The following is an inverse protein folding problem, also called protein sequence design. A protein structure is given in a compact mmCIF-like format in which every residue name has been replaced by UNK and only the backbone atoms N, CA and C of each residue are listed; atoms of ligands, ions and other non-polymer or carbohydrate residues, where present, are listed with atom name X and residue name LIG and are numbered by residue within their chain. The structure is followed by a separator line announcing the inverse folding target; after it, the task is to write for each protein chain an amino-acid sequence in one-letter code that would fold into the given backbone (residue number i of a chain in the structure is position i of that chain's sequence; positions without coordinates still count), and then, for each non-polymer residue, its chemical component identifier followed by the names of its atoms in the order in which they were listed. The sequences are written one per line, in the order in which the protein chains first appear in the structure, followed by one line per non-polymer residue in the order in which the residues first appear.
data_IF_844111215291
#
_entry.id   IF_844111215291
#
_cell.length_a   1.000
_cell.length_b   1.000
_cell.length_c   1.000
_cell.angle_alpha   90.00
_cell.angle_beta   90.00
_cell.angle_gamma   90.00
#
_symmetry.space_group_name_H-M   'P 1'
#
loop_
_entity.id
_entity.type
_entity.pdbx_description
1 polymer ?
#
# COMPACT_ATOMS: atom_id res chain seq x y z
N UNK A 1 -35.41 5.24 -32.53
CA UNK A 1 -34.95 6.29 -31.93
C UNK A 1 -34.46 5.87 -29.88
N UNK A 2 -35.64 6.12 -29.45
CA UNK A 2 -35.06 5.54 -27.81
C UNK A 2 -34.50 4.23 -27.43
N UNK A 3 -35.20 3.29 -28.52
CA UNK A 3 -34.37 1.88 -28.24
C UNK A 3 -33.14 1.79 -28.69
N UNK A 4 -32.90 1.93 -30.05
CA UNK A 4 -31.63 2.31 -30.44
C UNK A 4 -30.80 2.92 -30.17
N UNK A 5 -31.04 4.22 -29.31
CA UNK A 5 -30.11 4.74 -28.81
C UNK A 5 -29.60 3.92 -27.03
N UNK A 6 -30.48 3.20 -26.34
CA UNK A 6 -30.03 2.31 -25.28
C UNK A 6 -29.11 1.01 -25.78
N UNK A 7 -29.39 0.64 -26.77
CA UNK A 7 -29.19 -0.60 -27.51
C UNK A 7 -27.24 0.25 -28.14
N UNK A 8 -26.83 1.22 -28.14
CA UNK A 8 -25.43 1.70 -28.53
C UNK A 8 -25.27 1.80 -27.20
N UNK A 9 -26.05 2.99 -26.30
CA UNK A 9 -25.54 2.97 -25.02
C UNK A 9 -24.82 1.66 -24.43
N UNK A 10 -25.72 0.95 -24.37
CA UNK A 10 -25.25 -1.01 -23.58
C UNK A 10 -23.96 -1.38 -24.16
N UNK A 11 -23.74 -1.31 -25.01
CA UNK A 11 -22.45 -2.11 -26.38
C UNK A 11 -21.55 -0.95 -26.02
N UNK A 12 -21.72 0.29 -25.96
CA UNK A 12 -20.84 0.91 -25.08
C UNK A 12 -20.32 0.56 -23.50
N UNK A 13 -21.26 0.36 -22.76
CA UNK A 13 -21.25 0.33 -21.27
C UNK A 13 -20.36 -0.89 -20.92
N UNK A 14 -20.58 -2.22 -21.82
CA UNK A 14 -20.15 -3.31 -21.66
C UNK A 14 -18.30 -3.35 -22.46
N UNK A 15 -18.06 -2.39 -23.46
CA UNK A 15 -16.76 -2.13 -23.71
C UNK A 15 -15.94 -1.33 -22.36
N UNK A 16 -16.66 -0.45 -21.88
CA UNK A 16 -15.95 0.32 -21.05
C UNK A 16 -15.72 -0.59 -19.83
N UNK A 17 -16.92 -1.66 -19.33
CA UNK A 17 -17.08 -2.48 -18.61
C UNK A 17 -15.90 -3.64 -18.50
N UNK A 18 -15.64 -3.70 -19.58
CA UNK A 18 -14.54 -4.68 -20.12
C UNK A 18 -12.65 -4.15 -19.74
N UNK A 19 -12.94 -3.23 -19.87
CA UNK A 19 -11.25 -2.49 -19.95
C UNK A 19 -11.07 -2.15 -18.30
N UNK A 20 -12.29 -1.95 -17.57
CA UNK A 20 -12.40 -1.76 -15.66
C UNK A 20 -12.43 -3.06 -15.43
N UNK A 21 -12.82 -4.16 -15.85
CA UNK A 21 -12.01 -5.60 -15.36
C UNK A 21 -10.49 -5.93 -15.75
N UNK A 22 -10.43 -5.38 -17.00
CA UNK A 22 -9.04 -6.03 -17.00
C UNK A 22 -8.03 -4.84 -16.27
N UNK A 23 -8.41 -3.50 -16.31
CA UNK A 23 -7.64 -2.61 -15.10
C UNK A 23 -7.68 -3.24 -13.70
N UNK A 24 -8.44 -3.62 -13.46
CA UNK A 24 -8.97 -4.29 -12.07
C UNK A 24 -8.19 -5.60 -11.52
N UNK A 25 -8.16 -6.24 -12.94
CA UNK A 25 -7.14 -7.73 -13.02
C UNK A 25 -5.69 -7.12 -12.78
N UNK A 26 -4.94 -6.38 -13.53
CA UNK A 26 -3.74 -5.66 -13.30
C UNK A 26 -3.60 -4.92 -12.04
N UNK A 27 -4.71 -5.05 -11.04
CA UNK A 27 -4.81 -4.07 -9.74
C UNK A 27 -4.18 -2.67 -10.09
N UNK A 28 -5.26 -2.04 -10.80
CA UNK A 28 -4.91 -0.45 -11.13
C UNK A 28 -6.18 -0.19 -10.43
N UNK A 29 -6.29 1.41 -10.23
CA UNK A 29 -6.77 2.39 -9.66
C UNK A 29 -7.96 2.60 -10.54
N UNK A 30 -9.22 2.47 -10.86
CA UNK A 30 -10.14 3.08 -11.97
C UNK A 30 -10.26 4.65 -11.65
N UNK A 31 -10.66 5.35 -12.81
CA UNK A 31 -10.56 6.80 -12.83
C UNK A 31 -11.74 7.22 -12.42
N UNK A 32 -11.90 8.35 -11.90
CA UNK A 32 -13.11 8.38 -10.95
C UNK A 32 -14.35 9.13 -12.02
N UNK A 33 -14.06 9.69 -13.22
CA UNK A 33 -14.99 10.15 -14.28
C UNK A 33 -15.66 8.42 -14.97
N UNK A 34 -15.18 7.48 -14.75
CA UNK A 34 -15.15 5.58 -15.79
C UNK A 34 -16.22 5.44 -14.40
N UNK A 35 -15.86 5.65 -13.09
CA UNK A 35 -16.24 5.41 -12.19
C UNK A 35 -17.97 6.01 -12.15
N UNK A 36 -17.64 7.51 -12.18
CA UNK A 36 -19.37 8.24 -12.50
C UNK A 36 -19.95 8.18 -13.14
N UNK A 37 -19.31 7.76 -14.58
CA UNK A 37 -20.21 7.42 -16.09
C UNK A 37 -20.45 5.98 -16.38
N UNK A 38 -20.05 5.30 -15.70
CA UNK A 38 -20.24 3.45 -15.09
C UNK A 38 -22.13 3.59 -14.16
N UNK A 39 -21.84 4.63 -13.14
CA UNK A 39 -23.34 5.09 -12.84
C UNK A 39 -24.28 5.56 -12.86
N UNK A 40 -24.01 6.81 -13.26
CA UNK A 40 -24.76 7.69 -14.34
C UNK A 40 -25.63 6.52 -15.55
N UNK A 41 -25.02 5.93 -16.40
CA UNK A 41 -25.50 4.97 -17.11
C UNK A 41 -26.04 3.95 -16.98
N UNK A 42 -26.19 3.29 -15.64
CA UNK A 42 -27.44 2.27 -14.89
C UNK A 42 -28.76 2.99 -14.43
N UNK A 43 -28.39 4.20 -13.86
CA UNK A 43 -29.28 4.97 -13.28
C UNK A 43 -30.16 5.63 -15.02
N UNK A 44 -30.05 5.86 -15.79
CA UNK A 44 -30.32 6.32 -17.77
C UNK A 44 -30.81 4.74 -17.89
N UNK A 45 -30.56 3.59 -17.89
CA UNK A 45 -30.75 2.47 -18.19
C UNK A 45 -32.53 2.17 -17.15
N UNK A 46 -32.28 2.21 -15.93
CA UNK A 46 -33.34 2.33 -15.41
C UNK A 46 -34.50 3.07 -15.65
N UNK A 47 -34.52 4.30 -16.10
CA UNK A 47 -35.35 5.05 -16.47
C UNK A 47 -35.70 4.92 -17.99
N UNK A 48 -34.74 4.24 -18.75
CA UNK A 48 -35.35 3.87 -19.95
C UNK A 48 -36.10 2.63 -20.45
N UNK A 49 -35.75 2.23 -19.63
CA UNK A 49 -36.55 0.41 -19.61
C UNK A 49 -37.91 0.53 -18.95
N UNK A 50 -37.95 1.81 -17.96
CA UNK A 50 -39.06 1.96 -17.65
C UNK A 50 -40.33 2.73 -18.66
N UNK A 51 -40.02 3.59 -19.14
CA UNK A 51 -40.21 4.41 -20.53
C UNK A 51 -40.60 3.58 -21.23
N UNK A 52 -39.52 2.50 -22.11
CA UNK A 52 -40.00 1.18 -23.48
C UNK A 52 -41.13 0.71 -22.39
N UNK A 53 -41.17 -0.05 -21.45
CA UNK A 53 -41.92 -0.42 -20.51
C UNK A 53 -43.87 -0.09 -20.52
N UNK A 54 -43.58 1.23 -20.21
CA UNK A 54 -44.81 1.81 -20.31
C UNK A 54 -45.77 2.11 -21.57
N UNK A 55 -44.33 2.67 -22.66
CA UNK A 55 -44.91 2.59 -24.25
C UNK A 55 -45.47 1.53 -24.90
N UNK A 56 -45.15 0.17 -24.16
CA UNK A 56 -45.90 -1.25 -24.56
C UNK A 56 -47.21 -1.18 -24.10
N UNK A 57 -47.24 -0.91 -23.25
CA UNK A 57 -48.73 -0.88 -21.92
C UNK A 57 -49.87 -0.25 -22.79
N UNK A 58 -49.47 1.29 -23.03
CA UNK A 58 -49.86 1.91 -23.49
C UNK A 58 -50.44 1.22 -25.03
N UNK A 59 -49.34 0.72 -25.89
CA UNK A 59 -49.80 0.49 -27.17
C UNK A 59 -50.90 -0.70 -26.82
N UNK A 60 -50.78 -1.62 -26.24
CA UNK A 60 -51.90 -2.88 -25.82
C UNK A 60 -52.57 -2.50 -24.88
N UNK A 61 -53.08 -1.66 -24.79
CA UNK A 61 -54.22 -0.92 -23.92
C UNK A 61 -55.59 -0.20 -24.45
N UNK A 62 -55.39 -0.10 -25.72
CA UNK A 62 -56.24 0.28 -26.27
C UNK A 62 -57.18 -0.56 -27.42
N UNK A 63 -58.02 -1.86 -27.24
CA UNK A 63 -58.91 -2.23 -28.54
C UNK A 63 -58.07 -2.59 -29.44
N UNK A 64 -56.76 -3.24 -29.52
CA UNK A 64 -56.17 -3.70 -30.84
C UNK A 64 -55.83 -3.06 -31.97
N UNK A 65 -55.22 -1.41 -31.05
CA UNK A 65 -55.15 -0.59 -31.55
C UNK A 65 -55.90 0.47 -32.53
N UNK A 66 -57.02 0.72 -31.91
CA UNK A 66 -58.03 1.32 -32.75
C UNK A 66 -58.41 2.64 -32.18
N UNK A 67 -58.00 3.26 -30.73
CA UNK A 67 -58.12 4.57 -30.45
C UNK A 67 -56.88 5.13 -29.35
N UNK A 68 -56.48 5.50 -30.01
CA UNK A 68 -55.16 6.20 -29.45
C UNK A 68 -55.36 7.44 -28.02
N UNK A 69 -55.00 7.05 -26.80
CA UNK A 69 -54.84 8.19 -25.85
C UNK A 69 -53.51 8.94 -26.32
N UNK A 70 -54.02 9.84 -27.16
CA UNK A 70 -52.85 11.03 -27.45
C UNK A 70 -52.28 11.89 -26.40
N UNK A 71 -52.65 12.00 -25.33
CA UNK A 71 -52.18 13.10 -24.07
C UNK A 71 -51.08 12.03 -23.65
N UNK A 72 -51.29 10.49 -23.32
CA UNK A 72 -50.51 9.81 -22.38
C UNK A 72 -49.33 9.29 -23.69
N UNK A 73 -49.64 9.32 -24.96
CA UNK A 73 -48.76 8.71 -26.01
C UNK A 73 -48.13 10.53 -25.79
N UNK A 74 -48.70 11.86 -25.99
CA UNK A 74 -47.96 13.18 -25.96
C UNK A 74 -46.63 12.99 -25.03
N UNK A 75 -47.36 12.48 -23.64
CA UNK A 75 -46.47 12.86 -22.44
C UNK A 75 -44.81 11.97 -22.21
N UNK A 76 -45.12 10.44 -23.17
CA UNK A 76 -44.30 9.98 -23.10
C UNK A 76 -43.19 10.42 -24.00
N UNK A 77 -43.70 10.55 -25.29
CA UNK A 77 -42.86 11.34 -26.20
C UNK A 77 -42.25 12.04 -25.75
N UNK A 78 -42.33 13.17 -25.08
CA UNK A 78 -41.87 13.90 -24.55
C UNK A 78 -40.73 13.65 -23.49
N UNK A 79 -40.88 12.79 -22.48
CA UNK A 79 -40.16 12.16 -21.60
C UNK A 79 -38.89 10.88 -22.38
N UNK A 80 -39.23 10.64 -23.53
CA UNK A 80 -38.49 9.33 -24.20
C UNK A 80 -37.24 10.41 -25.10
N UNK A 81 -38.13 11.54 -25.41
CA UNK A 81 -37.08 12.72 -26.10
C UNK A 81 -36.17 13.19 -25.10
N UNK A 82 -36.67 13.60 -23.92
CA UNK A 82 -35.68 13.89 -22.83
C UNK A 82 -34.44 12.84 -22.55
N UNK A 83 -34.98 12.03 -22.32
CA UNK A 83 -34.09 10.91 -22.04
C UNK A 83 -33.24 10.96 -23.05
N UNK A 84 -33.46 10.90 -24.58
CA UNK A 84 -32.48 10.72 -25.72
C UNK A 84 -31.30 11.67 -25.61
N UNK A 85 -32.24 12.84 -25.27
CA UNK A 85 -30.79 13.84 -24.87
C UNK A 85 -29.74 13.75 -23.93
N UNK A 86 -30.09 13.10 -22.84
CA UNK A 86 -29.22 12.72 -21.80
C UNK A 86 -28.77 11.59 -22.09
N UNK A 87 -29.24 10.83 -22.96
CA UNK A 87 -28.16 9.71 -23.57
C UNK A 87 -26.90 10.22 -24.56
N UNK A 88 -27.57 11.08 -25.58
CA UNK A 88 -26.28 11.64 -26.33
C UNK A 88 -25.31 12.63 -26.10
N UNK A 89 -25.97 13.03 -24.74
CA UNK A 89 -24.65 13.96 -23.86
C UNK A 89 -23.50 12.75 -23.30
N UNK A 90 -24.19 11.31 -22.59
CA UNK A 90 -23.28 10.97 -22.20
C UNK A 90 -22.65 9.89 -23.04
N UNK A 91 -23.05 9.48 -24.32
CA UNK A 91 -22.17 9.19 -25.16
C UNK A 91 -21.02 10.63 -25.80
N UNK A 92 -21.39 11.48 -25.51
CA UNK A 92 -20.24 13.08 -26.00
C UNK A 92 -19.17 12.65 -25.20
N UNK A 93 -19.68 12.84 -23.69
CA UNK A 93 -18.94 12.41 -22.17
C UNK A 93 -17.75 11.76 -22.57
N UNK A 94 -17.57 10.62 -23.26
CA UNK A 94 -17.53 9.21 -23.63
C UNK A 94 -15.39 9.31 -23.99
N UNK A 95 -15.43 10.46 -23.87
CA UNK A 95 -13.48 10.71 -24.00
C UNK A 95 -12.82 10.82 -22.79
N UNK A 96 -12.37 9.41 -22.16
CA UNK A 96 -11.92 9.14 -21.26
C UNK A 96 -9.87 9.49 -21.60
N UNK A 97 -9.65 10.29 -20.91
CA UNK A 97 -8.23 10.61 -21.35
C UNK A 97 -7.17 9.39 -21.06
N UNK A 98 -7.62 8.92 -19.93
CA UNK A 98 -7.51 7.60 -19.22
C UNK A 98 -8.21 6.58 -18.23
N UNK A 99 -8.21 5.35 -18.53
CA UNK A 99 -9.77 4.87 -17.81
C UNK A 99 -9.25 3.77 -16.12
N UNK A 100 -7.58 3.96 -16.10
CA UNK A 100 -7.46 3.52 -15.00
C UNK A 100 -5.46 3.97 -14.91
N UNK A 101 -5.14 4.18 -13.82
CA UNK A 101 -3.93 4.09 -12.92
C UNK A 101 -3.48 3.05 -12.24
N UNK A 102 -2.08 2.88 -12.68
CA UNK A 102 -1.10 1.65 -11.93
C UNK A 102 -1.80 1.72 -10.21
N UNK A 103 -1.82 1.15 -9.61
CA UNK A 103 -2.37 1.36 -8.27
C UNK A 103 -0.74 0.93 -7.70
N UNK A 104 -0.51 2.35 -6.85
CA UNK A 104 0.79 2.37 -5.85
C UNK A 104 0.67 1.20 -5.35
N UNK A 105 1.82 0.44 -5.47
CA UNK A 105 2.26 -1.22 -5.17
C UNK A 105 1.75 -0.81 -3.45
N UNK A 106 0.88 -1.87 -3.15
CA UNK A 106 0.73 -1.92 -1.90
C UNK A 106 1.37 -2.71 -0.81
N UNK A 107 2.43 -1.71 -0.15
CA UNK A 107 4.38 -2.21 0.07
C UNK A 107 4.15 -3.48 1.25
N UNK A 108 3.19 -4.22 1.14
CA UNK A 108 2.87 -5.28 2.48
C UNK A 108 2.51 -6.51 1.65
N UNK A 109 2.61 -7.18 1.67
CA UNK A 109 2.59 -9.09 1.61
C UNK A 109 2.33 -8.80 2.61
N UNK A 110 0.94 -8.49 3.17
CA UNK A 110 0.46 -9.12 5.00
C UNK A 110 1.28 -10.55 5.06
N UNK A 111 2.33 -10.76 5.52
CA UNK A 111 3.11 -12.50 5.45
C UNK A 111 1.64 -12.53 7.09
N UNK A 112 1.02 -13.23 6.70
CA UNK A 112 -0.31 -13.90 7.77
C UNK A 112 0.67 -14.38 9.13
N UNK A 113 2.27 -13.81 8.91
CA UNK A 113 2.56 -14.24 10.67
C UNK A 113 1.88 -13.61 11.38
N UNK A 114 0.96 -14.38 11.94
CA UNK A 114 0.52 -14.19 13.73
C UNK A 114 1.49 -13.39 14.10
N UNK A 115 1.34 -11.83 14.48
CA UNK A 115 2.14 -11.27 15.35
C UNK A 115 2.16 -12.02 17.09
N UNK A 116 2.82 -13.27 17.40
CA UNK A 116 2.76 -13.12 19.08
C UNK A 116 3.42 -11.73 19.57
N UNK A 117 2.12 -11.90 20.92
CA UNK A 117 2.13 -10.76 21.42
C UNK A 117 3.09 -11.13 22.97
N UNK A 118 4.05 -10.68 22.25
CA UNK A 118 4.85 -10.34 24.04
C UNK A 118 4.59 -9.10 24.51
N UNK A 119 4.30 -9.32 25.69
CA UNK A 119 4.35 -7.60 26.16
C UNK A 119 5.28 -6.63 26.15
N UNK A 120 6.56 -6.98 26.34
CA UNK A 120 7.44 -6.47 26.15
C UNK A 120 8.36 -5.79 24.78
N UNK A 121 7.32 -6.51 24.01
CA UNK A 121 7.44 -6.01 22.30
C UNK A 121 6.05 -5.67 22.29
N UNK A 122 4.71 -5.23 23.03
CA UNK A 122 4.17 -4.23 22.56
C UNK A 122 4.25 -2.82 23.49
N UNK A 123 4.95 -2.80 24.73
CA UNK A 123 5.53 -1.82 24.99
C UNK A 123 6.68 -1.03 24.47
N UNK A 124 7.09 -1.92 23.54
CA UNK A 124 8.48 -1.64 22.74
C UNK A 124 8.03 -0.40 21.52
N UNK A 125 6.73 -1.10 20.85
CA UNK A 125 5.55 -0.38 20.01
C UNK A 125 5.08 0.34 20.03
N UNK A 126 4.73 0.24 21.22
CA UNK A 126 3.61 1.99 21.99
C UNK A 126 4.78 2.89 22.16
N UNK A 127 5.92 2.45 22.63
CA UNK A 127 7.02 3.85 22.86
C UNK A 127 7.50 4.47 21.48
N UNK A 128 7.92 3.55 20.68
CA UNK A 128 8.00 3.76 19.26
C UNK A 128 7.03 4.76 18.40
N UNK A 129 5.50 4.28 18.34
CA UNK A 129 4.49 5.10 17.81
C UNK A 129 4.52 6.46 18.70
N UNK A 130 4.42 6.40 19.96
CA UNK A 130 4.59 7.58 20.83
C UNK A 130 5.58 8.65 20.17
N UNK A 131 6.97 8.15 19.94
CA UNK A 131 7.70 8.56 19.35
C UNK A 131 7.40 9.27 18.47
N UNK A 132 7.10 9.08 17.55
CA UNK A 132 6.63 9.24 15.97
C UNK A 132 5.66 10.12 15.43
N UNK A 133 5.12 10.42 16.77
CA UNK A 133 3.68 11.00 17.16
C UNK A 133 4.02 13.13 17.35
N UNK A 134 5.44 12.35 18.22
CA UNK A 134 6.45 14.56 18.25
C UNK A 134 7.09 14.19 17.03
N UNK A 135 7.01 15.57 16.90
CA UNK A 135 7.32 16.72 15.88
C UNK A 135 9.07 16.53 15.94
N UNK A 136 9.13 16.69 17.47
CA UNK A 136 10.85 17.13 17.42
C UNK A 136 11.59 15.58 17.31
N UNK A 137 10.85 14.31 17.25
CA UNK A 137 11.86 13.22 16.76
C UNK A 137 11.69 13.18 15.31
N UNK A 138 12.76 13.21 14.59
CA UNK A 138 12.80 12.69 12.95
C UNK A 138 13.48 11.59 13.01
N UNK A 139 14.26 10.45 14.00
CA UNK A 139 14.87 9.62 13.79
C UNK A 139 14.89 8.99 14.98
N UNK A 140 14.57 7.53 14.90
CA UNK A 140 14.60 6.48 16.37
C UNK A 140 15.46 5.09 15.42
N UNK A 141 16.32 4.63 16.46
CA UNK A 141 17.50 3.31 16.50
C UNK A 141 16.71 2.47 16.76
N UNK A 142 16.68 1.04 16.41
CA UNK A 142 16.59 0.34 17.33
C UNK A 142 17.60 -0.67 17.25
N UNK A 143 18.57 -0.68 17.91
CA UNK A 143 19.64 -1.49 18.28
C UNK A 143 19.79 -2.89 19.07
N UNK A 144 20.29 -4.09 18.65
CA UNK A 144 20.31 -5.29 19.60
C UNK A 144 20.62 -6.48 18.78
N UNK A 145 21.20 -7.41 19.77
CA UNK A 145 21.39 -9.05 18.96
C UNK A 145 20.70 -9.29 18.06
N UNK A 146 21.26 -10.11 17.03
CA UNK A 146 20.45 -11.02 15.82
C UNK A 146 19.17 -11.89 16.73
N UNK A 147 18.61 -12.14 15.84
CA UNK A 147 17.61 -13.44 16.71
C UNK A 147 16.09 -12.68 17.49
N UNK A 148 16.78 -11.34 18.02
CA UNK A 148 15.59 -10.24 18.75
C UNK A 148 14.22 -10.26 18.70
N UNK A 149 14.24 -10.23 17.24
CA UNK A 149 12.80 -10.00 16.94
C UNK A 149 13.12 -8.19 16.37
N UNK A 150 14.19 -7.45 16.16
CA UNK A 150 13.82 -6.03 15.87
C UNK A 150 12.99 -5.83 14.42
N UNK A 151 13.45 -7.04 13.47
CA UNK A 151 12.61 -6.97 12.32
C UNK A 151 10.95 -6.88 12.21
N UNK A 152 10.72 -7.91 13.55
CA UNK A 152 9.38 -8.41 13.68
C UNK A 152 8.67 -6.43 14.17
N UNK A 153 9.54 -6.55 15.26
CA UNK A 153 8.69 -4.97 15.65
C UNK A 153 8.59 -3.81 14.14
N UNK A 154 9.70 -3.60 14.28
CA UNK A 154 9.43 -2.62 12.35
C UNK A 154 8.61 -2.96 11.86
N UNK A 155 8.40 -4.39 11.37
CA UNK A 155 7.26 -4.43 10.38
C UNK A 155 5.43 -4.17 11.26
N UNK A 156 5.98 -4.26 12.77
CA UNK A 156 4.38 -4.31 12.86
C UNK A 156 4.64 -2.89 13.30
N UNK A 157 5.61 -2.10 13.66
CA UNK A 157 5.39 -0.87 13.76
C UNK A 157 4.96 0.65 12.41
N UNK A 158 5.18 -0.13 11.48
CA UNK A 158 5.11 -0.09 9.74
C UNK A 158 3.41 -0.12 9.60
N UNK A 159 3.12 -1.42 10.12
CA UNK A 159 1.25 -1.82 10.06
C UNK A 159 0.74 -0.94 10.68
N UNK A 160 1.12 -0.87 11.43
CA UNK A 160 -0.02 -0.16 12.71
C UNK A 160 -0.28 1.48 12.09
N UNK A 161 1.11 2.07 11.79
CA UNK A 161 1.23 3.09 11.16
C UNK A 161 0.58 3.89 10.01
N UNK A 162 0.41 2.30 8.85
CA UNK A 162 -0.41 2.43 8.03
C UNK A 162 -2.17 2.19 8.05
N UNK A 163 -2.69 1.44 9.46
CA UNK A 163 -3.58 1.33 9.86
C UNK A 163 -4.41 2.50 10.47
N UNK A 164 -3.24 3.23 11.30
CA UNK A 164 -4.28 4.23 11.86
C UNK A 164 -3.82 5.86 11.01
N UNK A 165 -3.52 5.48 9.72
CA UNK A 165 -3.18 6.50 8.88
C UNK A 165 -2.61 8.15 9.74
N UNK A 166 -1.42 7.62 10.07
CA UNK A 166 -0.38 8.82 11.27
C UNK A 166 0.46 9.60 9.85
N UNK A 167 0.71 8.99 9.04
CA UNK A 167 1.21 9.17 7.58
C UNK A 167 0.79 9.24 6.45
N UNK A 168 0.67 10.02 5.37
CA UNK A 168 0.20 10.06 4.52
C UNK A 168 1.15 8.64 3.48
N UNK A 169 2.04 8.16 3.28
CA UNK A 169 2.99 7.50 3.15
C UNK A 169 4.03 6.31 3.90
N UNK A 170 3.97 5.31 4.28
CA UNK A 170 4.74 4.34 5.01
C UNK A 170 5.19 3.90 3.27
N UNK A 171 6.65 3.91 4.11
CA UNK A 171 7.60 2.91 3.05
C UNK A 171 8.73 2.14 3.82
N UNK A 172 9.12 1.21 2.94
CA UNK A 172 10.24 0.16 4.05
C UNK A 172 11.30 -0.26 3.20
N UNK A 173 12.39 0.10 3.25
CA UNK A 173 13.92 -0.43 2.62
C UNK A 173 14.58 -1.80 3.16
N UNK A 174 14.38 -3.10 2.57
CA UNK A 174 15.10 -3.82 3.41
C UNK A 174 16.71 -3.29 2.91
N UNK A 175 17.64 -3.44 4.05
CA UNK A 175 19.44 -3.00 4.17
C UNK A 175 20.03 -4.80 4.18
N UNK A 176 19.64 -5.61 3.04
CA UNK A 176 20.59 -7.19 3.29
C UNK A 176 22.17 -7.19 3.33
N UNK A 177 22.24 -7.83 3.84
CA UNK A 177 23.84 -7.70 4.35
C UNK A 177 24.94 -7.39 3.57
N UNK A 178 24.99 -7.08 2.45
CA UNK A 178 24.96 -5.85 1.38
C UNK A 178 24.49 -4.86 0.47
N UNK A 179 23.72 -3.67 1.16
CA UNK A 179 22.76 -3.51 0.74
C UNK A 179 23.55 -2.27 -0.11
N UNK A 180 23.48 -2.31 -1.03
CA UNK A 180 23.80 -1.19 -2.43
C UNK A 180 22.69 -0.11 -2.11
N UNK A 181 22.95 1.13 -1.73
CA UNK A 181 22.36 2.81 -2.22
C UNK A 181 21.18 2.88 -2.94
N UNK A 182 21.33 1.85 -4.23
CA UNK A 182 20.75 2.07 -5.36
C UNK A 182 19.18 0.71 -5.02
N UNK A 183 19.52 -0.29 -4.44
CA UNK A 183 18.90 -0.94 -4.05
C UNK A 183 17.39 -0.32 -3.22
N UNK A 184 17.97 0.20 -1.70
CA UNK A 184 17.46 1.10 -1.25
C UNK A 184 16.40 2.10 -1.88
N UNK A 185 17.24 2.60 -2.46
CA UNK A 185 16.85 3.81 -3.13
C UNK A 185 15.37 3.05 -4.33
N UNK A 186 15.66 2.46 -5.19
CA UNK A 186 14.88 1.40 -5.86
C UNK A 186 13.03 1.09 -5.44
N UNK A 187 13.47 0.19 -4.21
CA UNK A 187 12.46 -0.37 -3.18
C UNK A 187 11.72 0.96 -2.50
N UNK A 188 12.15 2.04 -2.46
CA UNK A 188 11.63 3.17 -1.64
C UNK A 188 10.91 3.56 -2.85
N UNK A 189 11.34 3.79 -4.01
CA UNK A 189 10.48 4.60 -5.23
C UNK A 189 9.46 4.08 -5.96
N UNK A 190 9.69 2.46 -6.04
CA UNK A 190 8.67 1.33 -6.35
C UNK A 190 7.37 1.67 -5.04
N UNK A 191 7.69 1.74 -4.05
CA UNK A 191 6.70 1.73 -3.00
C UNK A 191 5.47 3.12 -3.05
N UNK A 192 6.45 4.40 -3.54
CA UNK A 192 6.04 5.65 -3.77
C UNK A 192 5.16 5.51 -5.07
N UNK A 193 5.48 4.63 -5.86
CA UNK A 193 4.85 4.44 -7.66
C UNK A 193 5.95 5.33 -8.34
N UNK A 194 7.26 5.17 -7.80
CA UNK A 194 8.05 6.70 -8.94
C UNK A 194 8.51 5.16 -9.92
N UNK A 195 9.38 5.99 -10.76
CA UNK A 195 10.16 5.54 -11.74
C UNK A 195 11.64 6.38 -12.04
N UNK A 196 12.17 5.52 -11.93
CA UNK A 196 13.53 6.51 -11.74
C UNK A 196 14.41 6.14 -13.02
N UNK A 197 14.06 6.84 -13.92
CA UNK A 197 14.69 6.52 -15.54
C UNK A 197 16.32 7.24 -15.55
N UNK A 198 16.69 8.86 -14.68
CA UNK A 198 17.82 8.50 -14.79
C UNK A 198 19.24 8.11 -14.79
N UNK A 199 20.12 8.12 -15.87
CA UNK A 199 20.91 7.46 -15.92
C UNK A 199 21.86 7.39 -14.67
N UNK A 200 22.34 8.72 -14.20
CA UNK A 200 22.93 9.18 -12.56
C UNK A 200 22.72 8.96 -11.37
N UNK A 201 23.42 7.84 -10.57
CA UNK A 201 22.97 8.33 -8.91
C UNK A 201 22.50 8.94 -8.21
N UNK A 202 23.03 10.27 -8.61
CA UNK A 202 22.81 11.73 -7.99
C UNK A 202 21.38 12.00 -8.71
N UNK A 203 21.28 12.33 -9.79
CA UNK A 203 19.97 12.09 -10.15
C UNK A 203 18.92 11.52 -10.19
N UNK A 204 18.94 10.39 -9.78
CA UNK A 204 18.06 9.35 -9.24
C UNK A 204 17.76 9.51 -7.58
N UNK A 205 18.79 9.69 -7.04
CA UNK A 205 18.36 10.01 -5.66
C UNK A 205 17.73 11.82 -5.74
N UNK A 206 17.72 12.79 -6.28
CA UNK A 206 17.30 14.09 -6.39
C UNK A 206 15.60 13.83 -6.85
N UNK A 207 15.29 12.91 -7.76
CA UNK A 207 14.13 12.92 -8.54
C UNK A 207 13.02 11.76 -6.77
N UNK A 208 13.95 11.37 -6.54
CA UNK A 208 13.17 10.54 -5.30
C UNK A 208 13.33 11.33 -3.80
N UNK A 209 13.86 12.15 -3.74
CA UNK A 209 13.76 13.48 -2.72
C UNK A 209 12.67 14.46 -3.06
N UNK A 210 12.61 14.99 -4.56
CA UNK A 210 11.35 15.72 -4.73
C UNK A 210 10.24 14.59 -4.76
N UNK A 211 9.65 13.44 -5.07
CA UNK A 211 8.87 12.91 -4.75
C UNK A 211 8.44 12.80 -2.91
N UNK A 212 9.18 12.92 -2.85
CA UNK A 212 9.00 12.48 -1.08
C UNK A 212 8.89 14.13 -0.66
N UNK A 213 9.12 14.82 -1.08
CA UNK A 213 8.65 16.28 -0.55
C UNK A 213 7.42 16.72 -0.83
N UNK A 214 6.68 16.24 -2.16
CA UNK A 214 5.52 16.70 -2.34
C UNK A 214 4.61 15.89 -1.91
N UNK A 215 4.84 14.96 -0.72
CA UNK A 215 3.83 14.56 -0.14
C UNK A 215 4.35 14.56 1.18
N UNK A 216 3.05 15.24 1.86
CA UNK A 216 2.95 15.79 3.28
C UNK A 216 3.60 15.19 4.11
N UNK A 217 2.99 14.28 4.66
CA UNK A 217 3.64 13.31 5.74
C UNK A 217 4.64 11.84 5.26
N UNK A 218 5.70 11.67 5.23
CA UNK A 218 6.12 10.24 4.82
C UNK A 218 7.28 9.82 6.12
N UNK A 219 6.98 8.10 6.15
CA UNK A 219 7.55 7.76 7.07
C UNK A 219 8.49 6.74 6.17
N UNK A 220 10.10 6.78 6.64
CA UNK A 220 11.08 5.60 5.69
C UNK A 220 11.47 4.94 7.35
N UNK A 221 11.39 3.80 6.44
CA UNK A 221 11.86 2.54 7.23
C UNK A 221 12.68 1.90 7.03
N UNK A 222 13.92 1.62 7.68
CA UNK A 222 15.38 1.06 7.16
C UNK A 222 15.54 -0.24 8.02
N UNK A 223 15.10 -1.09 7.74
CA UNK A 223 15.60 -2.60 8.52
C UNK A 223 16.81 -2.96 8.12
N UNK A 224 17.16 -3.95 9.21
CA UNK A 224 18.48 -4.40 8.90
C UNK A 224 19.56 -3.89 8.37
N UNK A 225 20.14 -2.50 9.01
CA UNK A 225 21.24 -1.44 8.44
C UNK A 225 22.63 -2.02 9.04
N UNK A 226 23.48 -2.41 8.47
CA UNK A 226 24.85 -2.67 9.12
C UNK A 226 25.60 -1.93 9.00
N UNK A 227 26.14 -1.17 7.78
CA UNK A 227 27.32 0.12 8.14
C UNK A 227 26.67 1.46 8.07
N UNK A 228 27.62 2.57 7.80
CA UNK A 228 26.69 3.70 8.15
C UNK A 228 26.15 4.23 6.32
N UNK A 229 24.97 3.72 6.36
CA UNK A 229 23.97 4.67 5.56
C UNK A 229 24.04 5.80 5.14
N UNK A 230 24.32 6.59 3.83
CA UNK A 230 24.58 7.98 4.26
C UNK A 230 22.67 8.79 3.14
N UNK A 231 21.71 9.24 4.26
CA UNK A 231 21.06 9.29 3.31
C UNK A 231 20.17 9.85 2.28
N UNK A 232 21.35 11.02 2.54
CA UNK A 232 21.44 11.81 0.93
C UNK A 232 21.81 11.56 -0.09
N UNK A 233 22.64 10.36 0.08
CA UNK A 233 23.23 9.83 -1.25
C UNK A 233 21.53 8.92 -2.04
N UNK A 234 21.23 8.21 -1.32
CA UNK A 234 20.29 7.27 -1.48
C UNK A 234 18.55 8.24 -1.69
N UNK A 235 19.14 9.87 -0.92
CA UNK A 235 17.70 10.51 -1.44
C UNK A 235 16.48 11.07 -0.57
N UNK A 236 16.92 10.65 0.49
CA UNK A 236 16.17 10.32 1.73
C UNK A 236 16.28 12.24 2.74
N UNK A 237 15.60 12.82 2.72
CA UNK A 237 15.54 14.33 3.50
C UNK A 237 15.98 14.29 4.43
N UNK A 238 17.20 14.79 5.69
CA UNK A 238 17.52 14.76 6.82
C UNK A 238 16.50 14.91 7.73
N UNK A 239 15.45 15.88 7.46
CA UNK A 239 14.46 16.35 8.03
C UNK A 239 13.17 15.42 8.51
N UNK A 240 13.67 14.70 7.55
CA UNK A 240 12.39 13.27 7.20
C UNK A 240 12.12 12.54 8.24
N UNK A 241 11.11 11.55 8.79
CA UNK A 241 11.18 10.86 10.21
C UNK A 241 11.68 9.42 9.71
N UNK A 242 12.11 9.11 10.39
CA UNK A 242 13.48 8.03 9.82
C UNK A 242 12.97 6.60 11.22
N UNK A 243 12.73 5.84 10.76
CA UNK A 243 12.68 4.37 11.80
C UNK A 243 14.54 3.39 11.08
N UNK A 244 15.40 3.95 11.84
CA UNK A 244 16.76 2.17 11.49
C UNK A 244 16.28 1.11 12.37
N UNK A 245 16.62 -0.07 12.60
CA UNK A 245 17.02 -1.28 13.00
C UNK A 245 18.71 -1.62 12.52
N UNK A 246 18.95 -2.11 13.35
CA UNK A 246 20.73 -2.27 13.45
C UNK A 246 21.04 -2.94 13.96
N UNK A 247 22.12 -3.74 13.65
CA UNK A 247 22.66 -4.82 14.30
C UNK A 247 23.75 -4.19 15.20
N UNK A 248 23.55 -4.74 16.46
CA UNK A 248 25.07 -4.42 17.45
C UNK A 248 25.97 -5.40 16.98
N UNK A 249 27.11 -5.22 16.57
CA UNK A 249 28.08 -6.06 16.54
C UNK A 249 28.89 -6.25 17.88
N UNK A 250 28.85 -7.20 18.68
CA UNK A 250 28.96 -8.20 19.65
C UNK A 250 30.77 -7.22 19.62
N UNK A 251 31.01 -6.29 20.25
CA UNK A 251 32.10 -6.29 20.80
C UNK A 251 32.41 -7.11 21.79
N UNK A 252 32.46 -8.61 21.70
CA UNK A 252 33.19 -9.47 22.04
C UNK A 252 34.45 -9.44 21.54
N UNK A 253 35.52 -8.21 21.87
CA UNK A 253 37.15 -8.10 21.76
C UNK A 253 37.73 -8.75 22.25
N UNK A 254 37.44 -10.38 23.16
CA UNK A 254 38.36 -11.14 23.10
C UNK A 254 37.78 -12.26 22.59
N UNK A 255 38.88 -12.63 21.86
CA UNK A 255 38.89 -14.16 20.99
C UNK A 255 38.79 -15.13 21.88
N UNK A 256 38.54 -15.32 23.34
CA UNK A 256 39.17 -16.53 24.23
C UNK A 256 37.45 -16.42 25.00
N UNK A 257 36.52 -15.78 24.65
CA UNK A 257 35.20 -15.25 25.37
C UNK A 257 34.52 -15.75 23.73
N UNK A 258 35.08 -15.54 22.70
CA UNK A 258 34.11 -16.22 21.75
C UNK A 258 33.55 -17.81 21.66
N UNK A 259 35.04 -18.52 21.90
CA UNK A 259 35.30 -20.13 22.25
C UNK A 259 34.55 -20.46 22.72
N UNK A 260 34.08 -20.06 23.99
CA UNK A 260 33.25 -20.47 24.97
C UNK A 260 31.71 -20.19 24.88
N UNK A 261 31.63 -18.60 24.02
CA UNK A 261 30.06 -18.27 23.99
C UNK A 261 29.71 -19.38 23.02
N UNK A 262 30.57 -20.03 21.94
CA UNK A 262 30.58 -21.07 21.01
C UNK A 262 29.98 -22.44 21.57
N UNK A 263 30.98 -23.10 22.51
CA UNK A 263 30.76 -24.16 23.09
C UNK A 263 28.59 -24.28 23.60
N UNK A 264 28.97 -22.89 24.55
CA UNK A 264 27.31 -22.59 24.92
C UNK A 264 26.47 -22.93 24.25
N UNK A 265 26.58 -22.06 22.98
CA UNK A 265 25.81 -22.02 22.26
C UNK A 265 25.18 -23.74 21.77
N UNK A 266 26.42 -24.51 21.10
CA UNK A 266 26.18 -25.98 21.28
C UNK A 266 25.62 -26.46 22.31
N UNK A 267 25.79 -26.69 23.06
CA UNK A 267 25.27 -27.10 24.22
C UNK A 267 23.94 -26.97 24.42
N UNK A 268 23.53 -25.53 24.07
CA UNK A 268 22.14 -25.30 23.64
C UNK A 268 21.32 -26.07 22.74
N UNK A 269 22.18 -26.41 21.86
CA UNK A 269 21.14 -27.59 20.69
C UNK A 269 20.37 -26.68 20.07
N UNK A 270 20.62 -25.86 19.44
CA UNK A 270 20.04 -24.62 18.78
C UNK A 270 18.48 -24.60 18.88
N UNK A 271 18.20 -24.70 20.14
CA UNK A 271 16.89 -24.17 20.94
C UNK A 271 16.69 -22.72 21.02
N UNK A 272 16.09 -21.87 21.00
CA UNK A 272 16.09 -20.58 20.77
C UNK A 272 15.48 -19.61 22.08
N UNK A 273 15.12 -20.60 22.88
CA UNK A 273 14.61 -20.31 24.30
C UNK A 273 15.64 -20.32 25.16
N UNK A 274 16.47 -21.64 24.88
CA UNK A 274 18.18 -21.65 25.44
C UNK A 274 19.09 -20.65 25.57
N UNK A 275 19.13 -20.65 24.13
CA UNK A 275 19.95 -19.28 23.48
C UNK A 275 19.77 -18.05 24.12
N UNK A 276 18.16 -17.53 23.83
CA UNK A 276 18.15 -16.69 24.10
C UNK A 276 18.13 -16.35 25.90
N UNK A 277 18.16 -17.25 26.66
CA UNK A 277 18.13 -17.56 27.99
C UNK A 277 19.41 -17.03 28.68
N UNK A 278 20.22 -17.98 28.21
CA UNK A 278 22.11 -17.63 28.18
C UNK A 278 22.39 -16.67 27.78
N UNK A 279 21.82 -16.24 26.53
CA UNK A 279 22.58 -15.07 25.95
C UNK A 279 22.08 -13.59 27.03
N UNK A 280 20.88 -13.58 27.47
CA UNK A 280 20.95 -12.40 28.68
C UNK A 280 21.38 -12.99 30.57
N UNK A 281 21.30 -13.58 30.62
CA UNK A 281 22.14 -14.23 32.12
C UNK A 281 23.29 -14.13 31.78
N UNK A 282 24.20 -14.14 30.65
CA UNK A 282 25.48 -13.98 30.61
C UNK A 282 26.41 -12.90 30.23
N UNK A 283 25.04 -12.02 29.63
CA UNK A 283 24.93 -10.80 28.77
C UNK A 283 26.41 -9.63 30.15
N UNK A 284 27.46 -8.92 29.60
CA UNK A 284 28.16 -8.06 30.16
C UNK A 284 28.81 -8.73 31.27
N UNK A 285 29.07 -10.05 31.56
CA UNK A 285 29.41 -11.23 32.06
C UNK A 285 31.17 -11.30 31.68
N UNK A 286 31.90 -11.04 32.48
CA UNK A 286 33.42 -11.57 32.57
C UNK A 286 33.90 -13.47 31.95
N UNK A 287 34.32 -13.82 31.36
CA UNK A 287 34.63 -15.04 31.09
C UNK A 287 34.98 -16.18 31.94
N UNK A 288 35.09 -15.93 33.51
CA UNK A 288 34.40 -16.76 34.57
C UNK A 288 32.92 -17.19 34.17
N UNK A 289 32.29 -16.41 34.54
CA UNK A 289 30.65 -16.75 34.15
C UNK A 289 30.17 -17.59 32.82
N UNK A 290 31.11 -17.03 32.18
CA UNK A 290 30.27 -18.06 30.67
C UNK A 290 31.30 -19.66 30.95
N UNK A 291 32.54 -19.38 31.36
CA UNK A 291 33.00 -20.83 31.81
C UNK A 291 31.99 -21.87 32.84
N UNK A 292 31.71 -21.09 33.57
CA UNK A 292 30.44 -21.88 34.96
C UNK A 292 29.11 -21.60 33.90
N UNK A 293 28.82 -21.46 32.66
CA UNK A 293 27.78 -22.13 32.55
C UNK A 293 27.93 -23.22 31.66
N UNK A 294 28.94 -23.99 31.35
CA UNK A 294 29.51 -24.92 30.48
C UNK A 294 30.07 -26.06 31.64
N UNK A 295 29.97 -25.91 32.92
CA UNK A 295 29.81 -26.81 33.65
C UNK A 295 28.57 -27.67 34.15
#
# INVERSE_FOLDING_TARGET
MVRDAVDNLEDKRAEVMHLVDLARRNVEVIALDVESWLSLSKEIFTVAYRILREHERVERSCLNGWCPHLKSRFSLSRKANKLHHEMLDLLQEQNFGRISYPASPSSFSSSTGVFIDFESRVLTIKGIMAALRDDRVYMIGICGMGGVGKTIIVKEVARRMKEENLFDEVVMGVVTQQPSRKKIRNEIADQLGLKLEEETSVARAARLRGRIKDIKTVLVILDDVWETLDLVEVGIPLELRVVKSRMASNSIDDPNLLKVAEEVAKECGGLPIALVTFGRALNNKNKYFWDDALL
#
